data_IF_515067778664
#
_entry.id   IF_515067778664
#
_cell.length_a   1.000
_cell.length_b   1.000
_cell.length_c   1.000
_cell.angle_alpha   90.00
_cell.angle_beta   90.00
_cell.angle_gamma   90.00
#
_symmetry.space_group_name_H-M   'P 1'
#
loop_
_entity.id
_entity.type
_entity.pdbx_description
1 polymer ?
#
# COMPACT_ATOMS: atom_id res chain seq x y z
N UNK A 1 -11.81 28.03 2.87
CA UNK A 1 -12.06 27.11 4.04
C UNK A 1 -11.19 25.74 3.65
N UNK A 2 -10.78 25.14 4.72
CA UNK A 2 -10.01 23.83 4.45
C UNK A 2 -11.34 22.93 3.62
N UNK A 3 -11.20 21.92 3.00
CA UNK A 3 -11.83 20.74 2.63
C UNK A 3 -11.49 19.89 3.19
N UNK A 4 -12.39 19.57 4.90
CA UNK A 4 -12.57 18.57 5.56
C UNK A 4 -12.38 17.43 5.13
N UNK A 5 -13.67 16.83 4.10
CA UNK A 5 -13.80 15.76 3.69
C UNK A 5 -12.24 14.89 2.74
N UNK A 6 -11.91 15.75 2.12
CA UNK A 6 -10.77 15.88 1.06
C UNK A 6 -9.67 15.28 2.28
N UNK A 7 -9.41 16.24 3.49
CA UNK A 7 -8.54 16.01 4.36
C UNK A 7 -8.64 14.15 5.03
N UNK A 8 -9.96 14.33 5.66
CA UNK A 8 -10.23 12.97 5.84
C UNK A 8 -10.08 12.04 5.32
N UNK A 9 -10.41 11.83 3.62
CA UNK A 9 -10.27 10.90 2.86
C UNK A 9 -8.38 10.77 2.49
N UNK A 10 -7.64 11.66 2.60
CA UNK A 10 -5.82 11.71 2.81
C UNK A 10 -5.73 10.98 3.86
N UNK A 11 -6.41 11.37 5.23
CA UNK A 11 -5.81 10.82 6.56
C UNK A 11 -6.17 9.54 6.67
N UNK A 12 -7.16 8.91 5.81
CA UNK A 12 -7.50 7.66 6.49
C UNK A 12 -6.61 6.63 5.52
N UNK A 13 -6.19 7.55 3.94
CA UNK A 13 -5.22 6.54 2.88
C UNK A 13 -3.77 6.82 3.36
N UNK A 14 -3.42 7.74 4.32
CA UNK A 14 -1.92 7.84 4.37
C UNK A 14 -1.46 6.82 5.26
N UNK A 15 -2.76 6.52 6.47
CA UNK A 15 -2.00 5.53 7.26
C UNK A 15 -1.41 4.12 7.25
N UNK A 16 -2.25 3.46 6.21
CA UNK A 16 -2.06 1.96 6.24
C UNK A 16 -0.86 2.08 5.57
N UNK A 17 0.28 3.39 4.68
CA UNK A 17 1.25 3.40 3.90
C UNK A 17 1.83 3.91 5.07
N UNK A 18 1.90 4.74 5.81
CA UNK A 18 2.88 4.65 7.22
C UNK A 18 2.78 3.45 7.73
N UNK A 19 1.73 2.64 8.27
CA UNK A 19 2.29 1.33 8.89
C UNK A 19 2.88 0.78 8.11
N UNK A 20 3.16 0.38 6.88
CA UNK A 20 4.10 -0.47 6.44
C UNK A 20 5.80 -0.01 6.04
N UNK A 21 5.38 1.52 6.11
CA UNK A 21 7.33 2.32 6.11
C UNK A 21 7.55 1.98 7.58
N UNK A 22 7.13 1.98 8.45
CA UNK A 22 7.31 1.58 9.77
C UNK A 22 7.62 -0.04 10.38
N UNK A 23 6.53 -0.54 9.72
CA UNK A 23 6.62 -2.27 9.61
C UNK A 23 7.70 -3.17 9.20
N UNK A 24 7.90 -2.45 7.64
CA UNK A 24 8.29 -3.80 6.89
C UNK A 24 9.68 -3.74 6.93
N UNK A 25 10.19 -2.76 7.36
CA UNK A 25 12.24 -2.35 7.53
C UNK A 25 12.44 -3.44 8.41
N UNK A 26 11.74 -4.17 9.31
CA UNK A 26 12.19 -5.07 10.36
C UNK A 26 11.99 -6.17 9.74
N UNK A 27 11.76 -6.50 8.67
CA UNK A 27 11.79 -7.70 7.66
C UNK A 27 13.26 -8.01 7.06
N UNK A 28 13.94 -6.66 6.79
CA UNK A 28 15.05 -6.68 6.48
C UNK A 28 16.27 -7.39 7.04
N UNK A 29 15.83 -7.17 8.38
CA UNK A 29 16.88 -7.69 9.82
C UNK A 29 16.45 -9.34 9.71
N UNK A 30 15.61 -9.83 9.41
CA UNK A 30 15.35 -11.22 9.79
C UNK A 30 15.57 -11.99 8.93
N UNK A 31 15.61 -13.16 8.95
CA UNK A 31 16.27 -14.22 7.30
C UNK A 31 14.27 -14.87 7.01
N UNK A 32 14.80 -14.43 5.54
CA UNK A 32 13.59 -14.96 4.87
C UNK A 32 13.06 -16.45 4.47
N UNK A 33 14.36 -16.81 4.69
CA UNK A 33 14.43 -18.11 4.25
C UNK A 33 13.75 -19.35 5.09
N UNK A 34 13.26 -18.33 6.20
CA UNK A 34 12.34 -19.62 7.16
C UNK A 34 10.66 -19.42 7.47
N UNK A 35 10.25 -20.30 6.77
CA UNK A 35 8.98 -20.60 6.00
C UNK A 35 8.09 -20.08 7.19
N UNK A 36 7.72 -19.59 8.81
CA UNK A 36 7.24 -19.22 9.40
C UNK A 36 7.06 -17.55 8.80
N UNK A 37 8.37 -17.37 9.00
CA UNK A 37 9.02 -15.27 8.41
C UNK A 37 8.03 -15.07 7.27
N UNK A 38 8.48 -15.82 6.39
CA UNK A 38 7.95 -15.53 5.14
C UNK A 38 5.94 -15.49 4.66
N UNK A 39 5.62 -16.75 5.79
CA UNK A 39 4.59 -16.29 5.84
C UNK A 39 3.58 -15.34 6.65
N UNK A 40 4.60 -14.88 7.49
CA UNK A 40 4.53 -13.49 8.14
C UNK A 40 4.37 -12.24 7.38
N UNK A 41 5.16 -12.48 6.94
CA UNK A 41 5.79 -11.09 5.64
C UNK A 41 4.92 -11.03 4.71
N UNK A 42 4.06 -12.34 4.06
CA UNK A 42 3.03 -12.20 3.24
C UNK A 42 1.69 -11.71 3.96
N UNK A 43 1.76 -12.40 5.20
CA UNK A 43 0.32 -11.88 5.80
C UNK A 43 0.23 -10.42 5.89
N UNK A 44 1.22 -9.39 6.53
CA UNK A 44 1.79 -8.15 6.63
C UNK A 44 1.33 -7.52 5.25
N UNK A 45 1.77 -7.78 4.19
CA UNK A 45 1.66 -7.09 2.80
C UNK A 45 -0.26 -7.42 2.61
N UNK A 46 -0.45 -8.42 2.91
CA UNK A 46 -1.88 -8.79 2.73
C UNK A 46 -2.87 -7.95 3.21
N UNK A 47 -2.55 -7.87 4.61
CA UNK A 47 -3.59 -6.75 5.46
C UNK A 47 -3.36 -5.30 5.09
N UNK A 48 -2.12 -4.97 4.70
CA UNK A 48 -1.93 -3.24 4.17
C UNK A 48 -2.54 -3.58 2.74
N UNK A 49 -2.36 -4.47 1.88
CA UNK A 49 -3.35 -3.73 0.60
C UNK A 49 -4.60 -3.71 0.94
N UNK A 50 -5.19 -4.88 1.81
CA UNK A 50 -7.02 -4.65 1.86
C UNK A 50 -7.54 -3.46 2.42
N UNK A 51 -6.43 -3.07 3.42
CA UNK A 51 -6.67 -1.93 4.68
C UNK A 51 -6.60 -0.56 3.16
N UNK A 52 -5.59 -0.41 2.74
CA UNK A 52 -4.89 0.28 1.50
C UNK A 52 -6.10 -0.02 0.90
N UNK A 53 -6.96 -0.44 -0.06
CA UNK A 53 -8.12 -0.72 -0.88
C UNK A 53 -9.79 -0.30 0.12
N UNK A 54 -9.51 -0.81 1.29
CA UNK A 54 -11.01 0.33 2.02
C UNK A 54 -10.77 1.13 1.95
N UNK A 55 -9.91 1.67 2.35
CA UNK A 55 -9.71 3.38 2.78
C UNK A 55 -9.39 4.36 1.42
N UNK A 56 -8.84 3.53 0.14
CA UNK A 56 -8.70 4.24 -1.04
C UNK A 56 -10.56 4.17 -1.47
N UNK A 57 -11.53 2.77 -1.36
CA UNK A 57 -13.16 3.03 -1.49
C UNK A 57 -13.65 4.09 -1.00
N UNK A 58 -13.46 4.21 0.08
CA UNK A 58 -14.11 5.53 1.10
C UNK A 58 -13.85 6.32 0.60
N UNK A 59 -11.97 6.69 0.85
CA UNK A 59 -11.69 8.31 0.34
C UNK A 59 -12.07 8.62 -1.17
N UNK A 60 -12.18 7.63 -1.95
CA UNK A 60 -12.81 7.95 -3.41
C UNK A 60 -14.52 8.34 -3.52
N UNK A 61 -15.29 7.62 -2.67
CA UNK A 61 -16.62 8.15 -2.74
C UNK A 61 -16.86 9.66 -1.85
N UNK A 62 -16.33 9.64 -1.02
CA UNK A 62 -16.20 10.85 -0.34
C UNK A 62 -15.91 11.98 -0.85
N UNK A 63 -14.77 11.97 -1.88
CA UNK A 63 -14.40 12.58 -2.79
C UNK A 63 -15.43 13.08 -3.83
N UNK A 64 -16.01 12.40 -4.51
CA UNK A 64 -17.09 12.05 -5.02
C UNK A 64 -18.24 12.90 -4.69
N UNK A 65 -18.75 12.76 -3.57
CA UNK A 65 -19.66 13.49 -2.51
C UNK A 65 -18.89 15.03 -2.90
N UNK A 66 -17.92 15.43 -2.57
CA UNK A 66 -17.87 16.52 -2.66
C UNK A 66 -17.89 17.18 -4.20
N UNK A 67 -17.74 16.57 -4.92
CA UNK A 67 -17.83 16.79 -6.43
C UNK A 67 -16.72 17.09 -6.98
N UNK A 68 -15.28 16.67 -6.28
CA UNK A 68 -14.02 16.97 -6.73
C UNK A 68 -13.50 16.11 -7.76
N UNK A 69 -14.20 15.77 -8.82
CA UNK A 69 -13.49 14.80 -9.79
C UNK A 69 -12.30 14.53 -10.12
N UNK A 70 -10.95 15.22 -10.37
CA UNK A 70 -9.78 15.23 -10.38
C UNK A 70 -9.27 14.46 -9.37
N UNK A 71 -9.46 15.32 -7.84
CA UNK A 71 -8.98 14.21 -6.82
C UNK A 71 -9.83 12.59 -6.70
N UNK A 72 -11.30 12.57 -6.69
CA UNK A 72 -11.63 11.30 -7.06
C UNK A 72 -11.23 10.37 -8.03
N UNK A 73 -10.64 11.01 -9.33
CA UNK A 73 -10.11 10.27 -10.15
C UNK A 73 -8.52 9.54 -9.56
N UNK A 74 -7.73 10.85 -9.14
CA UNK A 74 -6.49 9.59 -7.87
C UNK A 74 -6.87 8.77 -7.04
N UNK A 75 -7.61 9.03 -6.34
CA UNK A 75 -8.05 7.87 -5.20
C UNK A 75 -8.08 6.86 -5.83
N UNK A 76 -9.31 6.52 -6.87
CA UNK A 76 -9.86 5.71 -7.72
C UNK A 76 -8.54 4.86 -8.41
N UNK A 77 -8.09 5.65 -8.97
CA UNK A 77 -6.50 4.98 -9.37
C UNK A 77 -5.24 4.14 -8.50
N UNK A 78 -5.35 5.25 -7.65
CA UNK A 78 -4.80 4.52 -6.63
C UNK A 78 -5.29 3.18 -5.71
N UNK A 79 -6.69 3.06 -5.69
CA UNK A 79 -7.14 2.18 -4.83
C UNK A 79 -7.10 0.95 -6.07
N UNK A 80 -7.15 1.34 -7.35
CA UNK A 80 -7.71 -0.01 -8.63
C UNK A 80 -5.91 -0.72 -8.69
N UNK A 81 -5.06 0.06 -8.37
CA UNK A 81 -3.43 -0.20 -8.31
C UNK A 81 -3.54 -0.65 -6.88
N UNK A 82 -3.47 -0.32 -6.10
CA UNK A 82 -3.30 -1.53 -4.95
C UNK A 82 -4.34 -2.70 -4.62
N UNK A 83 -5.41 -2.81 -5.32
CA UNK A 83 -5.84 -3.90 -5.45
C UNK A 83 -5.60 -4.94 -6.47
N UNK A 84 -5.32 -4.45 -8.00
CA UNK A 84 -4.75 -5.50 -8.65
C UNK A 84 -3.40 -5.45 -8.05
N UNK A 85 -2.50 -5.09 -7.76
CA UNK A 85 -0.93 -5.33 -7.03
C UNK A 85 -1.14 -6.04 -6.01
N UNK A 86 -2.33 -6.22 -5.44
CA UNK A 86 -2.05 -7.39 -3.83
C UNK A 86 -2.48 -8.81 -4.62
N UNK A 87 -3.15 -8.72 -5.77
CA UNK A 87 -3.24 -10.78 -6.38
C UNK A 87 -1.70 -10.67 -7.32
N UNK A 88 -1.15 -9.53 -7.83
CA UNK A 88 -0.25 -10.22 -8.65
C UNK A 88 0.94 -10.58 -7.40
N UNK A 89 1.30 -10.06 -6.40
CA UNK A 89 2.36 -9.99 -5.11
C UNK A 89 1.95 -10.85 -4.77
N UNK A 90 0.62 -10.87 -4.15
CA UNK A 90 0.46 -12.26 -3.58
C UNK A 90 0.76 -13.78 -4.22
N UNK A 91 0.45 -13.63 -5.19
CA UNK A 91 0.38 -15.15 -6.07
C UNK A 91 2.14 -15.37 -6.36
N UNK A 92 2.65 -14.30 -6.10
CA UNK A 92 4.09 -14.38 -6.66
C UNK A 92 4.66 -14.93 -5.26
N UNK A 93 4.43 -14.22 -3.72
CA UNK A 93 4.96 -14.69 -2.72
C UNK A 93 4.50 -16.21 -2.55
N UNK A 94 3.25 -16.68 -2.70
CA UNK A 94 2.82 -18.09 -2.53
C UNK A 94 3.62 -18.73 -3.31
N UNK A 95 3.78 -18.80 -4.48
CA UNK A 95 4.80 -19.32 -5.46
C UNK A 95 5.84 -20.01 -4.64
N UNK A 96 7.03 -18.28 -4.35
CA UNK A 96 7.94 -19.07 -3.53
C UNK A 96 7.85 -19.46 -2.42
N UNK A 97 6.69 -19.94 -1.40
CA UNK A 97 6.51 -19.75 0.02
C UNK A 97 6.08 -21.97 -0.26
N UNK A 98 5.29 -21.73 -1.49
CA UNK A 98 4.83 -23.30 -1.77
C UNK A 98 5.95 -24.31 -1.91
N UNK A 99 7.32 -23.63 -2.33
CA UNK A 99 8.62 -24.32 -2.63
C UNK A 99 8.88 -25.34 -1.56
N UNK A 100 9.30 -26.45 -1.53
CA UNK A 100 9.68 -27.67 -0.48
C UNK A 100 10.47 -27.59 0.24
N UNK A 101 11.79 -26.46 -0.25
CA UNK A 101 12.86 -25.58 0.51
C UNK A 101 12.71 -24.24 0.16
N UNK A 102 12.56 -23.31 0.97
CA UNK A 102 13.43 -22.52 0.74
C UNK A 102 14.51 -21.52 0.75
N UNK A 103 15.01 -21.82 -0.41
CA UNK A 103 16.60 -22.16 -0.75
C UNK A 103 17.16 -20.35 -0.63
N UNK A 104 18.13 -20.05 -0.95
CA UNK A 104 18.92 -19.32 -0.75
C UNK A 104 18.53 -18.51 -2.25
N UNK A 105 18.06 -18.84 -3.17
CA UNK A 105 17.66 -17.98 -4.74
C UNK A 105 16.04 -17.35 -4.28
N UNK A 106 15.71 -18.45 -3.83
CA UNK A 106 13.86 -18.16 -2.99
C UNK A 106 14.11 -16.76 -2.14
N UNK A 107 15.06 -17.02 -1.18
CA UNK A 107 14.80 -15.69 0.06
C UNK A 107 15.33 -14.76 -0.70
N UNK A 108 16.38 -14.60 -1.56
CA UNK A 108 16.51 -12.81 -2.42
C UNK A 108 15.38 -12.81 -3.15
N UNK A 109 14.74 -13.93 -3.83
CA UNK A 109 13.66 -13.19 -4.91
C UNK A 109 12.17 -12.67 -3.59
N UNK A 110 12.14 -13.09 -3.05
CA UNK A 110 11.21 -12.64 -1.53
C UNK A 110 11.70 -11.18 -1.35
N UNK A 111 13.03 -11.34 -0.98
CA UNK A 111 13.53 -9.44 -0.64
C UNK A 111 13.46 -8.70 -1.49
N UNK A 112 13.81 -9.49 -3.08
CA UNK A 112 13.53 -8.17 -4.22
C UNK A 112 11.94 -7.76 -4.05
N UNK A 113 11.18 -8.78 -3.84
CA UNK A 113 10.00 -8.06 -4.16
C UNK A 113 9.49 -7.73 -2.54
N UNK A 114 9.93 -8.02 -1.18
CA UNK A 114 10.02 -6.28 -0.03
C UNK A 114 10.23 -5.36 -0.93
N UNK A 115 11.57 -5.34 -1.15
CA UNK A 115 12.13 -4.17 -1.49
C UNK A 115 11.14 -3.36 -2.01
N UNK A 116 11.16 -3.58 -3.38
CA UNK A 116 9.56 -3.29 -4.44
C UNK A 116 8.57 -3.27 -4.07
N UNK A 117 8.05 -3.58 -2.74
CA UNK A 117 6.79 -3.19 -2.43
C UNK A 117 6.68 -2.29 -1.32
N UNK A 118 7.54 -2.03 -0.56
CA UNK A 118 8.58 -0.72 0.26
C UNK A 118 8.53 0.54 -0.42
N UNK A 119 9.39 0.59 -1.87
CA UNK A 119 10.13 1.64 -2.95
C UNK A 119 8.71 2.19 -3.22
N UNK A 120 7.59 1.28 -3.75
CA UNK A 120 6.40 1.14 -4.08
C UNK A 120 5.71 2.32 -3.20
N UNK A 121 5.48 1.93 -1.78
CA UNK A 121 4.72 2.47 -0.94
C UNK A 121 5.65 3.77 -0.51
N UNK A 122 6.41 3.69 -0.33
CA UNK A 122 7.68 5.13 -0.32
C UNK A 122 7.38 5.87 -1.29
N UNK A 123 6.98 5.79 -2.79
CA UNK A 123 7.07 7.02 -3.99
C UNK A 123 5.25 7.49 -3.65
N UNK A 124 4.52 6.35 -3.50
CA UNK A 124 3.04 5.88 -3.44
C UNK A 124 3.06 7.64 -1.99
N UNK A 125 2.97 7.47 -0.70
CA UNK A 125 3.19 8.13 0.24
C UNK A 125 3.94 9.30 -0.47
N UNK A 126 4.84 9.88 -0.69
CA UNK A 126 5.61 10.60 -1.16
C UNK A 126 4.87 11.78 -1.83
N UNK A 127 4.02 11.07 -3.31
CA UNK A 127 3.15 11.55 -4.13
C UNK A 127 2.07 12.15 -3.40
N UNK A 128 0.90 11.21 -2.36
CA UNK A 128 -0.01 11.66 -1.73
C UNK A 128 0.76 13.33 -0.59
N UNK A 129 1.61 12.83 0.30
CA UNK A 129 2.08 13.85 0.69
C UNK A 129 2.03 14.89 0.56
N UNK A 130 2.75 15.19 -1.38
CA UNK A 130 2.81 16.32 -2.13
C UNK A 130 1.88 16.95 -2.43
N UNK A 131 0.85 16.13 -2.56
CA UNK A 131 -0.33 16.74 -2.92
C UNK A 131 -1.50 17.40 -1.68
N UNK A 132 -1.02 17.24 -0.39
CA UNK A 132 -1.94 17.81 0.24
C UNK A 132 -1.82 19.23 0.05
N UNK A 133 -1.13 20.42 0.01
CA UNK A 133 -1.34 21.92 -0.48
C UNK A 133 -3.02 21.86 -1.27
N UNK A 134 -2.71 20.67 -2.41
CA UNK A 134 -4.07 20.80 -3.27
C UNK A 134 -5.25 19.87 -3.09
N UNK A 135 -5.15 19.65 -1.81
CA UNK A 135 -5.79 18.57 -1.61
C UNK A 135 -6.82 19.56 -0.25
N UNK A 136 -6.36 20.51 0.46
CA UNK A 136 -6.28 20.94 1.38
C UNK A 136 -7.14 22.32 0.80
N UNK A 137 -7.19 23.23 -0.24
CA UNK A 137 -7.76 24.01 -0.92
C UNK A 137 -9.04 23.69 -1.20
N UNK A 138 -9.78 24.28 -0.68
CA UNK A 138 -11.72 24.29 -1.14
C UNK A 138 -11.27 24.91 -2.21
N UNK A 139 -11.90 23.65 -3.55
CA UNK A 139 -12.78 24.35 -4.77
C UNK A 139 -13.16 25.93 -4.73
N UNK A 140 -12.94 27.00 -5.72
CA UNK A 140 -13.62 27.97 -5.78
C UNK A 140 -14.98 28.04 -6.25
#
# INVERSE_FOLDING_TARGET
MPDNVALFATTILILPMFYLLLAAPAFLLVKLNVTPVARLLRGMFNSYFIVLTIAGVIGTAAVVMTGRWGLAIGFGLMTALAATSRRWFLERMNFDIEQEAIDADVAHRMRRLHWGGMLANAVQLAAVIACIPYISVAPA
#
